data_IF_642053283698
#
_entry.id   IF_642053283698
#
_cell.length_a   1.000
_cell.length_b   1.000
_cell.length_c   1.000
_cell.angle_alpha   90.00
_cell.angle_beta   90.00
_cell.angle_gamma   90.00
#
_symmetry.space_group_name_H-M   'P 1'
#
loop_
_entity.id
_entity.type
_entity.pdbx_description
1 polymer ?
#
# COMPACT_ATOMS: atom_id res chain seq x y z
N UNK A 1 -30.06 3.05 4.54
CA UNK A 1 -29.34 2.00 4.98
C UNK A 1 -29.67 2.22 6.83
N UNK A 2 -28.95 2.67 7.39
CA UNK A 2 -29.25 3.10 9.09
C UNK A 2 -30.73 2.78 9.29
N UNK A 3 -31.42 3.73 8.93
CA UNK A 3 -32.90 4.27 9.27
C UNK A 3 -33.73 2.69 8.96
N UNK A 4 -33.26 1.86 8.01
CA UNK A 4 -34.02 0.91 7.44
C UNK A 4 -33.36 -0.68 8.60
N UNK A 5 -32.20 -0.60 8.79
CA UNK A 5 -31.84 -1.38 9.56
C UNK A 5 -32.57 -0.78 11.15
N UNK A 6 -32.61 -0.12 11.50
CA UNK A 6 -33.43 0.37 12.90
C UNK A 6 -34.77 -0.05 12.82
N UNK A 7 -35.57 0.11 11.44
CA UNK A 7 -37.07 -0.43 11.42
C UNK A 7 -37.07 -2.06 11.36
N UNK A 8 -36.19 -2.51 10.95
CA UNK A 8 -35.95 -4.30 10.71
C UNK A 8 -35.61 -4.48 12.35
N UNK A 9 -34.72 -3.98 13.19
CA UNK A 9 -34.53 -4.15 14.08
C UNK A 9 -35.95 -4.09 15.57
N UNK A 10 -36.48 -3.18 15.11
CA UNK A 10 -37.62 -2.82 16.19
C UNK A 10 -39.19 -3.95 15.47
N UNK A 11 -38.89 -3.85 14.13
CA UNK A 11 -40.13 -5.47 13.65
C UNK A 11 -39.49 -6.52 14.06
N UNK A 12 -38.76 -7.20 14.26
CA UNK A 12 -37.89 -8.69 14.43
C UNK A 12 -38.36 -8.04 16.07
N UNK A 13 -38.06 -7.59 17.12
CA UNK A 13 -38.50 -7.24 18.14
C UNK A 13 -39.90 -7.87 18.72
N UNK A 14 -40.43 -6.95 17.75
CA UNK A 14 -41.95 -7.14 18.17
C UNK A 14 -42.60 -7.99 17.50
N UNK A 15 -42.10 -9.00 16.74
CA UNK A 15 -42.52 -10.02 16.07
C UNK A 15 -42.28 -11.32 16.98
N UNK A 16 -40.55 -11.12 17.63
CA UNK A 16 -40.47 -12.10 18.77
C UNK A 16 -41.26 -12.09 19.74
N UNK A 17 -41.95 -11.17 20.25
CA UNK A 17 -42.73 -11.02 21.54
C UNK A 17 -43.97 -11.34 21.10
N UNK A 18 -44.48 -11.10 19.95
CA UNK A 18 -45.74 -11.60 19.41
C UNK A 18 -45.75 -12.90 19.22
N UNK A 19 -44.93 -13.67 18.88
CA UNK A 19 -44.45 -15.26 18.60
C UNK A 19 -44.26 -15.76 20.38
N UNK A 20 -43.73 -15.32 21.50
CA UNK A 20 -43.52 -15.49 22.45
C UNK A 20 -44.95 -15.94 23.22
N UNK A 21 -46.04 -14.60 22.95
CA UNK A 21 -47.29 -14.56 23.58
C UNK A 21 -48.08 -16.14 22.89
N UNK A 22 -47.75 -16.21 21.77
CA UNK A 22 -48.54 -17.62 20.74
C UNK A 22 -47.84 -18.94 21.39
N UNK A 23 -46.66 -18.80 21.61
CA UNK A 23 -46.12 -19.97 22.28
C UNK A 23 -46.63 -20.03 23.65
N UNK A 24 -47.07 -19.29 24.59
CA UNK A 24 -47.44 -19.71 26.03
C UNK A 24 -48.53 -19.95 25.92
N UNK A 25 -49.50 -19.48 24.89
CA UNK A 25 -50.86 -19.97 24.61
C UNK A 25 -50.96 -21.75 23.68
N UNK A 26 -50.07 -21.89 23.19
CA UNK A 26 -49.72 -23.70 22.88
C UNK A 26 -48.96 -23.85 24.06
N UNK A 27 -48.28 -23.55 24.81
CA UNK A 27 -48.25 -24.00 25.95
C UNK A 27 -49.25 -24.53 26.96
N UNK A 28 -50.32 -23.70 26.86
CA UNK A 28 -51.17 -24.18 28.07
C UNK A 28 -52.03 -24.66 27.87
N UNK A 29 -52.16 -24.91 26.40
CA UNK A 29 -53.48 -26.25 25.17
C UNK A 29 -52.66 -27.27 25.38
N UNK A 30 -50.88 -27.33 25.20
CA UNK A 30 -50.50 -28.75 26.01
C UNK A 30 -50.65 -28.95 26.88
N UNK A 31 -50.29 -28.10 27.73
CA UNK A 31 -50.94 -29.07 29.18
C UNK A 31 -52.13 -29.51 29.28
N UNK A 32 -53.14 -28.72 29.01
CA UNK A 32 -54.48 -29.43 28.79
C UNK A 32 -54.52 -30.65 28.70
N UNK A 33 -54.02 -30.66 27.21
CA UNK A 33 -53.72 -32.37 26.55
C UNK A 33 -53.45 -33.58 27.71
N UNK A 34 -51.92 -32.82 27.62
CA UNK A 34 -51.55 -34.20 28.78
C UNK A 34 -52.34 -33.94 29.76
N UNK A 35 -53.01 -33.43 30.61
CA UNK A 35 -53.46 -33.50 31.98
C UNK A 35 -54.70 -34.38 31.67
N UNK A 36 -55.42 -34.16 30.22
CA UNK A 36 -56.39 -35.09 29.83
C UNK A 36 -56.09 -36.25 29.67
N UNK A 37 -54.68 -36.47 28.87
CA UNK A 37 -54.49 -37.75 28.53
C UNK A 37 -54.29 -38.84 29.91
N UNK A 38 -53.76 -38.00 31.24
CA UNK A 38 -53.29 -38.69 32.18
C UNK A 38 -54.24 -39.22 32.52
N UNK A 39 -55.61 -38.26 33.10
CA UNK A 39 -56.88 -38.71 33.43
C UNK A 39 -57.17 -40.00 32.48
N UNK A 40 -57.46 -39.92 31.55
CA UNK A 40 -57.75 -41.10 31.00
C UNK A 40 -56.97 -42.14 31.11
N UNK A 41 -55.83 -42.16 31.20
CA UNK A 41 -54.54 -43.76 31.18
C UNK A 41 -55.35 -43.85 32.99
N UNK A 42 -55.57 -42.74 34.02
CA UNK A 42 -55.98 -43.63 35.62
C UNK A 42 -57.19 -43.80 35.46
N UNK A 43 -58.15 -43.97 34.00
CA UNK A 43 -59.68 -44.61 34.09
C UNK A 43 -60.57 -43.53 34.58
N UNK A 44 -60.33 -42.51 34.80
CA UNK A 44 -60.89 -41.13 34.86
C UNK A 44 -61.43 -40.44 34.00
N UNK A 45 -63.51 -40.65 33.73
CA UNK A 45 -64.02 -40.07 32.89
C UNK A 45 -64.56 -38.89 33.69
N UNK A 46 -64.11 -37.98 34.88
CA UNK A 46 -65.23 -37.32 35.55
C UNK A 46 -64.11 -36.00 35.30
N UNK A 47 -64.56 -34.96 34.37
CA UNK A 47 -64.10 -33.77 33.35
C UNK A 47 -63.87 -32.81 34.37
N UNK A 48 -64.35 -32.80 35.37
CA UNK A 48 -64.70 -32.12 36.88
C UNK A 48 -63.72 -31.65 37.62
N UNK A 49 -62.50 -32.09 37.09
CA UNK A 49 -61.10 -31.62 37.69
C UNK A 49 -60.94 -30.35 38.50
N UNK A 50 -60.97 -29.78 39.46
CA UNK A 50 -60.48 -28.50 39.53
C UNK A 50 -59.22 -27.98 38.33
N UNK A 51 -57.87 -28.93 38.31
CA UNK A 51 -56.57 -28.09 37.33
C UNK A 51 -57.28 -28.28 35.73
N UNK A 52 -58.44 -29.19 35.18
CA UNK A 52 -58.51 -29.03 34.00
C UNK A 52 -59.80 -27.71 33.96
N UNK A 53 -60.34 -27.61 34.66
CA UNK A 53 -61.05 -26.10 34.61
C UNK A 53 -60.35 -24.52 35.02
N UNK A 54 -59.28 -24.85 35.71
CA UNK A 54 -58.53 -24.40 35.52
C UNK A 54 -57.33 -23.80 34.27
N UNK A 55 -57.01 -24.39 33.89
CA UNK A 55 -56.60 -24.45 32.63
C UNK A 55 -57.43 -24.48 31.51
N UNK A 56 -58.89 -24.42 31.19
CA UNK A 56 -59.56 -23.89 30.59
C UNK A 56 -60.06 -22.56 30.88
N UNK A 57 -59.92 -21.90 32.06
CA UNK A 57 -60.28 -20.79 32.52
C UNK A 57 -58.59 -20.08 31.78
N UNK A 58 -57.54 -20.36 32.08
CA UNK A 58 -56.45 -20.00 31.61
C UNK A 58 -56.40 -19.41 29.85
N UNK A 59 -56.78 -20.71 29.42
CA UNK A 59 -56.47 -20.88 27.92
C UNK A 59 -57.67 -19.83 27.66
N UNK A 60 -58.67 -19.59 28.02
CA UNK A 60 -60.07 -18.44 27.85
C UNK A 60 -59.46 -17.22 27.80
N UNK A 61 -58.82 -16.93 28.93
CA UNK A 61 -58.35 -15.88 29.44
C UNK A 61 -57.33 -15.16 28.22
N UNK A 62 -56.64 -15.87 27.71
CA UNK A 62 -55.49 -15.52 26.98
C UNK A 62 -55.53 -15.87 25.72
N UNK A 63 -56.95 -16.39 25.30
CA UNK A 63 -57.09 -16.51 23.51
C UNK A 63 -57.08 -15.03 22.80
N UNK A 64 -58.27 -14.32 23.25
CA UNK A 64 -58.25 -13.25 22.48
C UNK A 64 -56.12 -12.40 22.82
N UNK A 65 -55.48 -12.39 23.33
CA UNK A 65 -54.45 -11.90 23.25
C UNK A 65 -53.63 -12.98 22.28
N UNK A 66 -53.90 -14.36 22.22
CA UNK A 66 -52.96 -15.14 21.15
C UNK A 66 -53.23 -14.93 19.97
N UNK A 67 -54.84 -15.04 19.68
CA UNK A 67 -55.07 -14.35 18.46
C UNK A 67 -54.59 -13.21 18.20
N UNK A 68 -55.11 -11.76 18.61
CA UNK A 68 -54.44 -10.31 18.30
C UNK A 68 -52.73 -10.32 17.88
N UNK A 69 -51.85 -11.45 19.00
CA UNK A 69 -50.44 -12.16 18.66
C UNK A 69 -50.13 -12.74 17.14
N UNK A 70 -51.52 -13.36 17.24
CA UNK A 70 -51.51 -14.14 15.78
C UNK A 70 -51.00 -13.18 14.88
N UNK A 71 -51.70 -12.33 14.58
CA UNK A 71 -52.44 -11.61 13.67
C UNK A 71 -51.10 -9.97 13.30
N UNK A 72 -51.11 -9.79 14.43
CA UNK A 72 -49.74 -9.04 14.45
C UNK A 72 -48.40 -9.60 13.86
N UNK A 73 -48.35 -10.93 14.52
CA UNK A 73 -46.82 -11.84 14.01
C UNK A 73 -46.54 -11.82 12.44
N UNK A 74 -48.23 -12.29 12.07
CA UNK A 74 -48.74 -12.64 10.83
C UNK A 74 -48.20 -10.66 9.96
N UNK A 75 -48.51 -9.31 10.07
CA UNK A 75 -48.28 -8.42 9.74
C UNK A 75 -47.30 -8.43 9.82
N UNK A 76 -46.65 -8.66 10.92
CA UNK A 76 -44.61 -8.02 10.98
C UNK A 76 -44.12 -9.08 10.38
N UNK A 77 -44.27 -10.22 9.85
CA UNK A 77 -43.85 -11.02 8.91
C UNK A 77 -43.27 -10.22 7.52
N UNK A 78 -44.74 -10.68 6.80
CA UNK A 78 -44.89 -9.44 5.76
C UNK A 78 -44.36 -8.15 5.68
N UNK A 79 -44.28 -7.40 6.91
CA UNK A 79 -43.50 -6.41 6.95
C UNK A 79 -41.93 -6.30 6.35
N UNK A 80 -41.74 -7.65 7.64
CA UNK A 80 -39.90 -8.50 7.39
C UNK A 80 -39.76 -8.02 6.07
N UNK A 81 -40.23 -9.26 5.45
CA UNK A 81 -40.17 -9.48 4.18
C UNK A 81 -39.73 -8.14 3.18
N UNK A 82 -40.75 -7.04 3.23
CA UNK A 82 -40.90 -6.08 2.30
C UNK A 82 -39.57 -5.18 2.92
N UNK A 83 -39.30 -4.71 4.14
CA UNK A 83 -38.22 -4.33 4.64
C UNK A 83 -36.75 -4.93 4.02
N UNK A 84 -36.77 -6.38 4.13
CA UNK A 84 -35.17 -7.14 3.94
C UNK A 84 -35.50 -6.75 2.26
N UNK A 85 -36.23 -7.06 1.22
CA UNK A 85 -36.49 -6.47 0.06
C UNK A 85 -35.94 -5.52 -0.43
N UNK A 86 -36.31 -4.33 0.19
CA UNK A 86 -35.89 -2.96 -0.28
C UNK A 86 -34.49 -3.46 0.13
N UNK A 87 -34.00 -3.55 1.42
CA UNK A 87 -32.31 -3.44 1.97
C UNK A 87 -31.83 -3.88 1.05
N UNK A 88 -31.49 -5.41 0.24
CA UNK A 88 -31.11 -6.15 -0.57
C UNK A 88 -31.37 -5.34 -2.34
N UNK A 89 -32.19 -3.99 -2.65
CA UNK A 89 -32.35 -3.62 -3.88
C UNK A 89 -31.80 -2.22 -3.38
N UNK A 90 -31.26 -1.82 -2.30
CA UNK A 90 -30.84 -0.16 -2.03
C UNK A 90 -29.21 -0.97 -1.84
N UNK A 91 -28.98 -1.74 -1.20
CA UNK A 91 -27.58 -2.44 -1.67
C UNK A 91 -26.68 -3.03 -2.80
N UNK A 92 -27.44 -3.48 -3.76
CA UNK A 92 -27.11 -3.81 -5.11
C UNK A 92 -26.95 -2.10 -5.88
N UNK A 93 -27.84 -1.51 -5.69
CA UNK A 93 -28.01 -0.11 -6.32
C UNK A 93 -26.85 1.19 -5.81
N UNK A 94 -26.68 0.47 -4.43
CA UNK A 94 -25.17 1.28 -4.14
C UNK A 94 -23.52 0.94 -4.44
N UNK A 95 -23.90 -0.92 -4.96
CA UNK A 95 -22.75 -1.47 -5.08
C UNK A 95 -22.76 -0.96 -7.11
N UNK A 96 -24.24 -1.16 -7.71
CA UNK A 96 -23.57 -0.19 -8.70
C UNK A 96 -23.16 1.02 -9.21
N UNK A 97 -23.79 1.80 -8.05
CA UNK A 97 -23.34 3.24 -8.26
C UNK A 97 -21.64 3.37 -7.98
N UNK A 98 -21.52 2.51 -6.90
CA UNK A 98 -20.00 2.45 -6.90
C UNK A 98 -18.84 2.08 -7.70
N UNK A 99 -19.39 1.29 -8.53
CA UNK A 99 -18.48 0.05 -9.66
C UNK A 99 -18.76 1.58 -10.58
N UNK A 100 -19.91 2.30 -11.26
CA UNK A 100 -20.25 3.27 -11.94
C UNK A 100 -18.98 4.24 -11.41
N UNK A 101 -19.23 4.88 -10.53
CA UNK A 101 -17.96 5.79 -10.11
C UNK A 101 -16.74 5.36 -9.68
N UNK A 102 -16.40 4.63 -9.48
CA UNK A 102 -14.90 3.85 -9.89
C UNK A 102 -14.32 3.99 -11.61
N UNK A 103 -15.37 3.22 -12.22
CA UNK A 103 -15.13 3.01 -13.60
C UNK A 103 -15.00 4.73 -14.60
N UNK A 104 -15.04 5.47 -13.88
CA UNK A 104 -15.42 6.92 -14.42
C UNK A 104 -14.00 7.60 -13.73
N UNK A 105 -13.32 7.52 -12.75
CA UNK A 105 -12.32 7.98 -11.99
C UNK A 105 -11.26 7.41 -12.65
N UNK A 106 -11.42 5.95 -12.79
CA UNK A 106 -10.01 5.03 -13.77
C UNK A 106 -9.95 6.24 -15.28
N UNK A 107 -10.90 5.89 -16.04
CA UNK A 107 -10.80 6.81 -17.21
C UNK A 107 -10.37 8.54 -17.26
N UNK A 108 -10.92 9.04 -16.24
CA UNK A 108 -9.86 10.23 -15.72
C UNK A 108 -8.77 10.14 -16.03
N UNK A 109 -8.48 9.38 -15.00
CA UNK A 109 -6.92 9.24 -14.37
C UNK A 109 -6.31 8.46 -16.05
N UNK A 110 -6.79 7.40 -16.70
CA UNK A 110 -5.93 7.31 -18.20
C UNK A 110 -5.80 8.61 -18.66
N UNK A 111 -7.02 9.39 -18.85
CA UNK A 111 -6.89 10.44 -19.75
C UNK A 111 -6.35 11.43 -19.05
N UNK A 112 -5.76 12.09 -18.13
CA UNK A 112 -4.66 12.64 -17.59
C UNK A 112 -3.12 11.70 -17.81
N UNK A 113 -2.84 10.46 -17.74
CA UNK A 113 -1.78 9.95 -17.98
C UNK A 113 -1.32 10.08 -19.44
N UNK A 114 -2.23 9.93 -20.48
CA UNK A 114 -2.73 9.94 -21.31
C UNK A 114 -1.86 11.42 -22.38
N UNK A 115 -2.70 12.06 -21.60
CA UNK A 115 -2.71 13.85 -22.16
C UNK A 115 -1.57 14.72 -21.87
N UNK A 116 -1.27 14.74 -20.26
CA UNK A 116 -0.73 15.77 -19.95
C UNK A 116 0.76 14.36 -19.43
N UNK A 117 1.00 13.44 -18.72
CA UNK A 117 2.09 13.04 -18.39
C UNK A 117 2.88 12.33 -19.40
N UNK A 118 2.52 11.43 -20.29
CA UNK A 118 3.30 11.48 -21.49
C UNK A 118 4.04 12.00 -22.33
N UNK A 119 3.37 12.96 -22.51
CA UNK A 119 3.77 14.29 -23.54
C UNK A 119 4.97 15.01 -22.84
N UNK A 120 5.03 15.42 -21.63
CA UNK A 120 5.36 15.73 -20.94
C UNK A 120 6.91 15.06 -20.59
N UNK A 121 6.96 13.79 -20.04
CA UNK A 121 7.83 12.57 -19.94
C UNK A 121 8.73 12.77 -21.05
N UNK A 122 7.80 12.81 -22.24
CA UNK A 122 8.78 12.46 -23.81
C UNK A 122 9.28 13.62 -24.17
N UNK A 123 8.65 15.02 -23.71
CA UNK A 123 9.76 15.92 -24.52
C UNK A 123 11.27 15.92 -23.13
N UNK A 124 11.18 16.10 -21.40
CA UNK A 124 11.92 16.05 -20.76
C UNK A 124 13.02 14.59 -21.35
N UNK A 125 12.82 13.72 -21.79
CA UNK A 125 13.78 12.30 -21.92
C UNK A 125 14.09 13.24 -23.18
N UNK A 126 13.73 13.98 -24.11
CA UNK A 126 14.52 14.68 -25.77
C UNK A 126 15.41 15.36 -25.11
N UNK A 127 14.95 16.46 -24.00
CA UNK A 127 16.27 17.29 -23.65
C UNK A 127 17.11 16.94 -23.23
N UNK A 128 16.80 15.84 -22.32
CA UNK A 128 18.05 14.86 -21.68
C UNK A 128 18.69 14.59 -22.77
N UNK A 129 18.23 13.59 -23.83
CA UNK A 129 19.28 13.20 -24.72
C UNK A 129 19.68 14.26 -25.58
N UNK A 130 19.43 15.59 -25.85
CA UNK A 130 20.32 16.89 -26.28
C UNK A 130 21.31 17.24 -25.40
N UNK A 131 21.14 16.92 -24.04
CA UNK A 131 22.01 17.22 -23.38
C UNK A 131 23.33 16.58 -23.22
N UNK A 132 23.09 15.38 -23.35
CA UNK A 132 23.92 14.44 -23.27
C UNK A 132 24.57 13.64 -24.67
N UNK A 133 24.07 14.22 -25.39
CA UNK A 133 24.63 14.41 -27.09
C UNK A 133 25.79 15.75 -26.79
N UNK A 134 25.35 16.85 -26.43
CA UNK A 134 26.25 17.74 -26.01
C UNK A 134 27.66 17.46 -25.40
N UNK A 135 27.51 16.87 -23.85
CA UNK A 135 28.05 16.54 -23.06
C UNK A 135 29.41 15.64 -24.11
N UNK A 136 28.56 14.64 -24.97
CA UNK A 136 29.66 13.62 -25.54
C UNK A 136 30.76 14.61 -26.37
N UNK A 137 29.70 16.08 -27.45
CA UNK A 137 30.61 16.70 -28.04
C UNK A 137 31.69 16.91 -27.39
N UNK A 138 31.82 18.06 -26.05
CA UNK A 138 32.96 18.14 -25.39
C UNK A 138 33.80 17.28 -24.94
N UNK A 139 33.37 16.01 -23.89
CA UNK A 139 34.31 15.12 -24.00
C UNK A 139 35.34 14.61 -25.76
N UNK A 140 34.51 14.83 -26.58
CA UNK A 140 35.25 14.39 -27.91
C UNK A 140 36.49 15.66 -28.04
N UNK A 141 35.87 16.94 -27.81
CA UNK A 141 37.05 18.12 -28.20
C UNK A 141 37.88 17.95 -27.51
N UNK A 142 37.74 17.56 -25.79
CA UNK A 142 38.83 17.63 -24.93
C UNK A 142 39.47 16.07 -25.01
N UNK A 143 38.96 15.61 -25.28
CA UNK A 143 40.12 13.91 -25.92
C UNK A 143 41.17 14.55 -27.20
N UNK A 144 40.64 15.27 -28.24
CA UNK A 144 41.09 15.54 -29.03
C UNK A 144 41.80 16.64 -28.38
N UNK A 145 41.86 17.85 -27.58
CA UNK A 145 42.77 18.71 -27.29
C UNK A 145 43.87 18.20 -26.64
N UNK A 146 43.61 17.13 -25.58
CA UNK A 146 44.36 16.45 -25.02
C UNK A 146 45.64 15.44 -25.72
N UNK A 147 44.66 14.93 -26.64
CA UNK A 147 45.86 13.92 -27.89
C UNK A 147 46.58 14.89 -28.81
N UNK A 148 46.13 16.07 -29.02
CA UNK A 148 46.90 17.32 -30.10
C UNK A 148 48.72 17.68 -28.51
N UNK A 149 48.03 18.25 -27.45
CA UNK A 149 48.67 18.74 -26.24
C UNK A 149 49.72 17.64 -26.46
N UNK A 150 49.13 16.04 -25.95
CA UNK A 150 50.43 15.04 -26.11
C UNK A 150 51.49 15.15 -26.97
N UNK A 151 51.22 15.34 -28.58
CA UNK A 151 51.46 14.87 -29.85
C UNK A 151 52.65 16.08 -29.86
N UNK A 152 52.30 17.32 -29.22
CA UNK A 152 53.47 18.78 -29.37
C UNK A 152 53.25 19.10 -28.48
N UNK A 153 53.30 18.30 -27.49
CA UNK A 153 54.13 18.69 -25.63
C UNK A 153 55.49 17.88 -26.10
N UNK A 154 56.19 18.27 -25.09
CA UNK A 154 57.23 17.71 -24.21
C UNK A 154 57.12 16.66 -24.21
N UNK A 155 57.37 15.66 -24.09
CA UNK A 155 57.21 14.08 -23.26
C UNK A 155 58.50 14.24 -22.70
N UNK A 156 58.73 14.10 -21.21
CA UNK A 156 59.90 14.11 -20.27
C UNK A 156 59.81 13.13 -19.69
N UNK A 157 61.03 12.76 -19.32
CA UNK A 157 61.23 11.79 -18.37
C UNK A 157 61.57 12.26 -17.22
N UNK A 158 60.94 11.92 -16.20
CA UNK A 158 60.82 12.64 -14.59
C UNK A 158 62.15 13.20 -14.38
N UNK A 159 62.18 14.79 -14.14
CA UNK A 159 63.43 15.48 -13.27
C UNK A 159 63.97 14.51 -12.51
N UNK A 160 64.81 14.88 -11.82
CA UNK A 160 65.66 14.29 -10.27
C UNK A 160 64.95 15.90 -9.63
N UNK A 161 64.92 15.36 -8.29
CA UNK A 161 64.63 16.65 -7.19
C UNK A 161 65.33 17.87 -7.52
N UNK A 162 64.84 18.85 -7.78
CA UNK A 162 65.57 20.29 -7.90
C UNK A 162 65.48 20.22 -9.72
N UNK A 163 65.41 19.21 -10.20
CA UNK A 163 65.46 19.88 -11.89
C UNK A 163 64.33 20.76 -12.33
N UNK A 164 64.37 21.77 -13.20
CA UNK A 164 63.39 22.49 -13.96
C UNK A 164 62.47 22.04 -15.08
N UNK A 165 60.99 21.87 -14.75
CA UNK A 165 59.91 20.82 -15.46
C UNK A 165 59.83 22.29 -16.50
N UNK A 166 59.82 22.03 -17.97
CA UNK A 166 59.33 22.78 -18.74
C UNK A 166 58.22 23.03 -18.64
N UNK A 167 57.86 24.62 -18.62
CA UNK A 167 56.51 24.96 -18.43
C UNK A 167 55.56 24.35 -19.50
N UNK A 168 55.96 23.91 -20.84
CA UNK A 168 55.42 23.02 -21.65
C UNK A 168 54.79 21.28 -21.81
N UNK A 169 55.36 21.31 -20.86
CA UNK A 169 55.28 19.38 -20.43
C UNK A 169 54.07 19.29 -20.23
N UNK A 170 53.80 18.14 -21.03
CA UNK A 170 52.33 17.62 -20.89
C UNK A 170 51.77 16.10 -20.57
N UNK A 171 52.93 15.43 -20.80
CA UNK A 171 53.42 14.20 -20.03
C UNK A 171 54.31 14.06 -19.24
N UNK A 172 54.16 14.01 -17.72
CA UNK A 172 55.32 13.57 -16.93
C UNK A 172 55.35 12.05 -16.43
N UNK A 173 56.21 11.10 -17.06
CA UNK A 173 56.34 9.80 -16.29
C UNK A 173 57.15 10.03 -14.99
N UNK A 174 56.75 9.75 -14.23
CA UNK A 174 57.26 9.21 -12.63
C UNK A 174 57.83 8.09 -12.43
N UNK A 175 58.69 7.79 -12.54
CA UNK A 175 59.32 6.34 -12.26
C UNK A 175 58.92 6.53 -10.51
N UNK A 176 58.23 6.20 -9.94
CA UNK A 176 58.08 5.99 -8.69
C UNK A 176 58.93 4.69 -7.69
N UNK A 177 59.87 5.38 -6.73
CA UNK A 177 60.62 3.94 -6.08
C UNK A 177 59.41 3.56 -5.20
N UNK A 178 59.23 2.47 -4.66
CA UNK A 178 58.37 1.61 -3.63
C UNK A 178 58.33 2.24 -2.70
N UNK A 179 56.77 2.52 -2.23
CA UNK A 179 56.89 3.44 -1.43
C UNK A 179 56.55 4.74 -1.16
N UNK A 180 56.66 5.49 -2.11
CA UNK A 180 56.91 6.72 -2.53
C UNK A 180 55.59 7.61 -3.57
N UNK A 181 55.34 8.87 -3.18
CA UNK A 181 54.26 9.63 -3.56
C UNK A 181 55.07 10.74 -4.68
N UNK A 182 55.18 11.20 -5.79
CA UNK A 182 55.19 12.58 -6.03
C UNK A 182 54.69 13.78 -5.48
N UNK A 183 55.10 14.81 -5.58
CA UNK A 183 53.98 15.94 -4.65
C UNK A 183 54.73 16.90 -5.39
N UNK A 184 54.33 17.83 -6.74
CA UNK A 184 54.43 18.75 -7.74
C UNK A 184 54.41 20.21 -7.13
N UNK A 185 55.41 20.80 -6.98
CA UNK A 185 55.06 22.12 -6.34
C UNK A 185 55.99 22.75 -7.47
N UNK A 186 55.80 24.76 -7.15
CA UNK A 186 56.17 25.57 -8.37
C UNK A 186 58.02 25.44 -8.33
N UNK A 187 59.01 24.69 -7.44
CA UNK A 187 59.94 24.35 -7.58
C UNK A 187 60.19 23.53 -8.04
N UNK A 188 60.02 22.31 -7.95
CA UNK A 188 59.97 21.03 -8.58
C UNK A 188 59.26 20.25 -8.22
N UNK A 189 59.67 19.02 -8.10
CA UNK A 189 59.41 17.19 -7.83
C UNK A 189 60.11 17.06 -6.39
N UNK A 190 58.94 16.81 -5.50
CA UNK A 190 59.64 16.16 -4.12
C UNK A 190 59.04 14.67 -4.08
N UNK A 191 59.55 14.24 -3.43
CA UNK A 191 59.44 12.59 -3.13
C UNK A 191 58.60 12.62 -1.34
N UNK A 192 57.50 12.30 -1.13
CA UNK A 192 57.55 12.07 0.23
C UNK A 192 56.68 10.61 0.31
N UNK A 193 58.04 10.31 1.50
CA UNK A 193 57.93 8.76 2.04
C UNK A 193 56.71 8.32 2.31
N UNK A 194 56.27 6.94 2.11
CA UNK A 194 55.14 6.77 2.84
C UNK A 194 54.65 6.84 4.60
N UNK A 195 56.17 6.59 4.67
CA UNK A 195 56.37 6.45 6.05
C UNK A 195 55.76 7.52 7.76
N UNK A 196 54.82 8.87 6.82
CA UNK A 196 54.39 9.42 7.53
C UNK A 196 53.14 9.76 7.46
N UNK A 197 52.29 8.75 6.57
CA UNK A 197 51.25 8.59 6.64
C UNK A 197 50.78 7.72 7.53
N UNK A 198 49.57 7.85 8.74
CA UNK A 198 49.67 6.94 9.94
C UNK A 198 48.40 5.36 9.22
N UNK A 199 48.29 5.48 8.17
CA UNK A 199 47.73 4.21 7.76
C UNK A 199 48.20 3.90 5.90
N UNK A 200 48.99 2.82 6.26
CA UNK A 200 49.28 2.49 4.54
C UNK A 200 48.23 2.01 4.37
N UNK A 201 47.20 1.67 4.99
CA UNK A 201 46.34 0.48 4.41
C UNK A 201 44.85 2.03 3.50
N UNK A 202 44.97 3.10 4.10
CA UNK A 202 44.48 3.99 3.33
C UNK A 202 44.78 4.21 1.93
N UNK A 203 46.21 4.60 1.82
CA UNK A 203 46.82 4.63 0.74
C UNK A 203 46.60 3.11 -0.47
N UNK A 204 46.77 2.54 0.37
CA UNK A 204 46.95 0.93 -0.41
C UNK A 204 45.54 1.01 -1.09
N UNK A 205 43.95 1.28 -0.06
CA UNK A 205 42.52 1.23 -0.90
C UNK A 205 42.41 2.67 -1.36
N UNK A 206 42.72 3.88 -1.41
CA UNK A 206 42.84 4.70 -2.56
C UNK A 206 43.63 4.47 -3.69
N UNK A 207 44.91 3.88 -3.82
CA UNK A 207 45.07 3.22 -4.79
C UNK A 207 44.57 1.94 -6.06
N UNK A 208 43.33 1.25 -4.89
CA UNK A 208 42.96 0.37 -5.50
C UNK A 208 41.01 0.76 -5.68
N UNK A 209 41.12 1.65 -5.85
CA UNK A 209 39.71 2.51 -5.86
C UNK A 209 40.08 2.95 -6.96
N UNK A 210 41.12 3.63 -7.46
CA UNK A 210 41.43 4.08 -8.85
C UNK A 210 42.17 3.24 -9.66
N UNK A 211 41.09 2.74 -10.30
CA UNK A 211 41.03 1.63 -11.96
C UNK A 211 42.05 2.13 -12.96
N UNK A 212 42.12 2.91 -13.11
CA UNK A 212 43.47 3.69 -14.11
C UNK A 212 44.65 4.08 -13.62
N UNK A 213 45.77 3.90 -14.26
CA UNK A 213 47.14 4.10 -13.93
C UNK A 213 47.13 5.67 -14.26
N UNK A 214 47.54 6.33 -13.83
CA UNK A 214 48.08 7.86 -13.47
C UNK A 214 47.55 8.55 -14.49
N UNK A 215 46.20 8.98 -14.62
CA UNK A 215 46.56 10.31 -15.22
C UNK A 215 45.91 11.53 -14.52
N UNK A 216 46.86 11.80 -13.62
CA UNK A 216 47.32 13.16 -12.77
C UNK A 216 46.77 14.06 -13.45
N UNK A 217 45.94 14.78 -14.13
CA UNK A 217 45.79 15.76 -14.89
C UNK A 217 45.37 17.00 -14.13
N UNK A 218 47.07 17.71 -13.69
CA UNK A 218 46.87 18.98 -13.02
C UNK A 218 46.67 20.16 -14.40
N UNK A 219 45.17 20.53 -14.24
CA UNK A 219 44.58 21.80 -14.79
C UNK A 219 45.35 22.87 -13.81
N UNK A 220 46.44 23.24 -14.62
CA UNK A 220 46.47 25.06 -14.00
C UNK A 220 45.86 25.83 -14.25
N UNK A 221 44.80 26.00 -13.26
CA UNK A 221 44.15 26.95 -13.74
C UNK A 221 44.47 28.38 -13.67
N UNK A 222 44.83 29.20 -14.51
CA UNK A 222 44.81 30.17 -15.11
C UNK A 222 43.70 31.36 -14.19
#
# INVERSE_FOLDING_TARGET
>A
MKELDTQIAATETGAAAAKETVAEAEHLRSERKSLFARLLSIGKTDFENSEVKELDAAIAAKRDQADRAADISAAQSELLERLYAERLELANRIEELRRLLFGSQYEMFIAEIEHEHIPEYLKAAETFAQAAAKLAGYGKAAAMMRDKLIENGIRTTAPAYGQHIPARAVDLRIAVPVACYPELDATGCKWLSLGTFADKQAAEQAVKAYSKPYDAYLIQQA
#
